data_IF_645697825884
#
_entry.id   IF_645697825884
#
_cell.length_a   1.000
_cell.length_b   1.000
_cell.length_c   1.000
_cell.angle_alpha   90.00
_cell.angle_beta   90.00
_cell.angle_gamma   90.00
#
_symmetry.space_group_name_H-M   'P 1'
#
loop_
_entity.id
_entity.type
_entity.pdbx_description
1 polymer ?
#
# COMPACT_ATOMS: atom_id res chain seq x y z
N UNK A 1 -11.61 6.34 19.25
CA UNK A 1 -10.42 6.07 18.51
C UNK A 1 -10.81 5.56 16.93
N UNK A 2 -11.17 6.55 15.77
CA UNK A 2 -11.81 6.05 14.60
C UNK A 2 -11.11 5.35 13.90
N UNK A 3 -11.27 4.37 13.91
CA UNK A 3 -10.69 2.93 13.37
C UNK A 3 -10.76 2.92 11.52
N UNK A 4 -11.23 4.06 11.06
CA UNK A 4 -11.03 4.05 9.88
C UNK A 4 -9.89 5.08 9.31
N UNK A 5 -9.48 6.40 10.02
CA UNK A 5 -8.83 7.05 10.02
C UNK A 5 -7.13 6.55 9.96
N UNK A 6 -7.15 5.83 11.26
CA UNK A 6 -5.69 5.37 11.27
C UNK A 6 -4.98 4.18 10.37
N UNK A 7 -5.75 3.66 9.77
CA UNK A 7 -5.84 2.22 9.00
C UNK A 7 -5.13 2.78 7.13
N UNK A 8 -6.26 4.18 7.16
CA UNK A 8 -5.41 4.94 5.29
C UNK A 8 -4.22 5.74 5.85
N UNK A 9 -4.10 6.37 6.94
CA UNK A 9 -3.27 7.07 7.12
C UNK A 9 -1.30 6.38 7.07
N UNK A 10 -1.77 4.93 7.92
CA UNK A 10 -0.74 3.98 7.84
C UNK A 10 -0.53 3.52 6.81
N UNK A 11 -1.49 3.11 5.90
CA UNK A 11 -1.25 2.67 4.64
C UNK A 11 -0.54 3.98 3.60
N UNK A 12 -0.66 5.02 4.16
CA UNK A 12 -0.23 5.90 3.18
C UNK A 12 1.24 6.50 3.29
N UNK A 13 1.30 6.08 4.90
CA UNK A 13 2.81 6.26 5.19
C UNK A 13 3.72 5.04 4.53
N UNK A 14 3.37 3.63 4.45
CA UNK A 14 3.96 2.51 4.23
C UNK A 14 4.00 3.01 2.54
N UNK A 15 3.20 3.24 1.53
CA UNK A 15 3.23 3.06 0.40
C UNK A 15 4.36 4.41 -0.35
N UNK A 16 4.54 5.17 0.83
CA UNK A 16 5.72 6.13 0.54
C UNK A 16 6.87 6.12 0.70
N UNK A 17 6.88 5.15 1.82
CA UNK A 17 7.91 4.64 2.48
C UNK A 17 8.73 3.36 1.65
N UNK A 18 7.62 3.10 0.91
CA UNK A 18 7.92 1.92 -0.44
C UNK A 18 8.66 2.58 -1.53
N UNK A 19 7.86 3.56 -1.91
CA UNK A 19 8.35 3.96 -3.02
C UNK A 19 9.53 5.29 -2.99
N UNK A 20 10.27 5.47 -1.88
CA UNK A 20 11.50 6.37 -1.61
C UNK A 20 12.28 5.34 -2.23
N UNK A 21 13.42 5.72 -3.45
CA UNK A 21 14.35 5.23 -4.40
C UNK A 21 15.94 4.70 -3.09
N UNK A 22 15.33 5.32 -1.97
CA UNK A 22 16.43 5.31 -1.20
C UNK A 22 16.36 4.22 0.13
N UNK A 23 15.40 3.39 -0.43
CA UNK A 23 14.83 2.24 0.86
C UNK A 23 15.92 1.05 -0.08
N UNK A 24 16.86 0.60 1.04
CA UNK A 24 17.04 -0.91 0.63
C UNK A 24 16.06 -2.01 0.27
N UNK A 25 16.63 -2.73 -0.64
CA UNK A 25 15.66 -3.85 -0.67
C UNK A 25 15.37 -4.86 0.16
N UNK A 26 16.29 -4.62 1.54
CA UNK A 26 16.34 -5.54 2.49
C UNK A 26 15.38 -5.14 3.57
N UNK A 27 15.05 -3.97 3.39
CA UNK A 27 14.05 -3.49 4.27
C UNK A 27 12.77 -3.18 3.40
N UNK A 28 12.74 -3.47 2.21
CA UNK A 28 11.55 -3.82 1.88
C UNK A 28 10.28 -4.49 2.28
N UNK A 29 10.83 -5.81 2.49
CA UNK A 29 9.79 -7.04 2.73
C UNK A 29 9.03 -6.48 3.67
N UNK A 30 9.08 -6.36 4.74
CA UNK A 30 8.49 -5.78 6.28
C UNK A 30 7.29 -4.93 6.00
N UNK A 31 7.23 -4.00 5.53
CA UNK A 31 6.10 -2.74 5.16
C UNK A 31 5.96 -3.24 3.98
N UNK A 32 6.16 -3.99 3.13
CA UNK A 32 5.06 -4.60 2.18
C UNK A 32 4.20 -5.34 2.34
N UNK A 33 4.47 -6.36 3.61
CA UNK A 33 3.50 -7.29 3.91
C UNK A 33 2.71 -6.69 5.10
N UNK A 34 3.29 -5.78 6.06
CA UNK A 34 2.90 -4.87 6.68
C UNK A 34 1.51 -4.02 5.89
N UNK A 35 1.99 -3.59 4.72
CA UNK A 35 0.78 -2.79 3.77
C UNK A 35 -0.33 -3.70 3.15
N UNK A 36 -0.21 -4.63 2.70
CA UNK A 36 -0.90 -6.19 2.19
C UNK A 36 -1.81 -6.68 3.23
N UNK A 37 -1.17 -6.72 4.34
CA UNK A 37 -2.18 -6.86 5.67
C UNK A 37 -3.18 -6.08 6.49
N UNK A 38 -2.51 -4.24 6.29
CA UNK A 38 -3.90 -3.95 6.66
C UNK A 38 -4.60 -3.44 5.31
N UNK A 39 -4.39 -3.41 4.43
CA UNK A 39 -5.27 -2.96 2.94
C UNK A 39 -6.07 -4.71 2.58
N UNK A 40 -5.79 -5.52 3.28
CA UNK A 40 -6.07 -7.29 2.99
C UNK A 40 -5.83 -6.91 1.43
N UNK A 41 -5.19 -6.23 0.33
CA UNK A 41 -4.79 -6.25 -1.06
C UNK A 41 -3.18 -6.88 -1.17
N UNK A 42 -3.03 -8.72 -1.73
CA UNK A 42 -2.00 -9.13 -2.05
C UNK A 42 -1.24 -8.32 -3.31
N UNK A 43 -2.00 -7.92 -3.82
CA UNK A 43 -1.18 -7.21 -5.35
C UNK A 43 -1.39 -5.67 -5.12
N UNK A 44 -0.84 -5.16 -3.87
CA UNK A 44 -0.45 -3.85 -3.59
C UNK A 44 0.55 -2.93 -4.33
N UNK A 45 1.53 -4.24 -4.24
CA UNK A 45 2.53 -3.73 -5.22
C UNK A 45 2.63 -3.05 -6.83
N UNK A 46 1.95 -4.20 -6.76
CA UNK A 46 1.16 -3.97 -8.50
C UNK A 46 0.28 -2.62 -8.77
N UNK A 47 -0.15 -2.14 -7.59
CA UNK A 47 -0.87 -0.66 -8.12
C UNK A 47 -0.05 0.50 -7.87
N UNK A 48 1.44 0.02 -7.70
CA UNK A 48 2.27 1.14 -7.01
C UNK A 48 3.18 1.13 -8.47
N UNK A 49 3.57 -0.12 -9.09
CA UNK A 49 4.68 -0.47 -9.64
C UNK A 49 4.14 -0.66 -11.08
N UNK A 50 3.06 -0.97 -11.29
CA UNK A 50 2.74 -2.11 -12.56
C UNK A 50 1.29 -1.34 -13.37
N UNK A 51 0.88 -0.25 -12.73
CA UNK A 51 -0.21 0.65 -13.49
C UNK A 51 0.27 1.25 -14.65
N UNK A 52 -0.54 1.50 -15.83
CA UNK A 52 -0.73 2.20 -16.57
C UNK A 52 -1.67 2.96 -16.74
N UNK A 53 -1.98 4.40 -16.71
CA UNK A 53 -1.00 4.91 -16.38
C UNK A 53 -1.08 4.98 -14.77
N UNK A 54 0.70 5.57 -14.17
CA UNK A 54 0.98 5.01 -12.32
C UNK A 54 -0.21 6.18 -11.52
N UNK A 55 -0.38 5.32 -10.91
CA UNK A 55 -1.30 5.67 -9.63
C UNK A 55 -0.47 6.79 -8.63
N UNK A 56 -1.26 7.78 -8.22
CA UNK A 56 -0.69 8.56 -6.97
C UNK A 56 -0.42 7.80 -5.38
N UNK A 57 0.43 8.12 -4.38
CA UNK A 57 0.10 7.04 -3.40
C UNK A 57 -0.99 7.15 -2.79
N UNK A 58 -1.92 7.95 -2.82
CA UNK A 58 -3.56 8.54 -2.28
C UNK A 58 -4.17 7.32 -3.01
N UNK A 59 -4.27 7.34 -4.49
CA UNK A 59 -4.62 6.30 -5.68
C UNK A 59 -4.35 5.01 -4.95
N UNK A 60 -3.41 4.49 -4.88
CA UNK A 60 -3.31 3.56 -4.40
C UNK A 60 -3.29 3.10 -3.31
N UNK A 61 -3.51 3.72 -2.00
CA UNK A 61 -4.00 3.08 -0.92
C UNK A 61 -5.27 3.22 -0.94
N UNK A 62 -6.63 4.18 -1.65
CA UNK A 62 -7.41 3.76 -1.85
C UNK A 62 -8.12 2.92 -2.54
N UNK A 63 -7.98 2.17 -3.93
CA UNK A 63 -7.84 1.20 -4.09
C UNK A 63 -7.21 -0.31 -3.61
N UNK A 64 -6.71 -0.17 -2.83
CA UNK A 64 -5.95 -0.91 -2.20
C UNK A 64 -6.90 -1.55 -1.02
N UNK A 65 -7.92 -0.66 -0.25
CA UNK A 65 -8.79 -0.49 0.92
C UNK A 65 -10.33 -0.64 -0.05
N UNK A 66 -10.32 -0.75 -1.01
CA UNK A 66 -11.75 -1.03 -1.40
C UNK A 66 -11.17 -2.42 -2.36
N UNK A 67 -10.60 -3.14 -2.15
CA UNK A 67 -9.82 -4.74 -2.85
C UNK A 67 -10.78 -5.19 -1.92
N UNK A 68 -12.34 -6.16 -2.25
CA UNK A 68 -12.48 -7.59 -1.77
C UNK A 68 -12.22 -8.49 -2.41
N UNK A 69 -11.64 -9.84 -1.86
CA UNK A 69 -11.32 -10.61 -2.41
C UNK A 69 -12.37 -11.38 -3.02
N UNK A 70 -12.22 -12.15 -4.12
CA UNK A 70 -13.53 -13.42 -4.31
C UNK A 70 -13.24 -14.09 -3.85
N UNK A 71 -13.74 -14.33 -2.58
CA UNK A 71 -14.00 -15.42 -1.95
C UNK A 71 -15.45 -15.62 -1.89
#
# INVERSE_FOLDING_TARGET
>A
MEIGGDVRERALELVRLLRDPNLPDSETDGPLVELERITRCPHVSDLMFFRDPSLSDEEVVDQALSYRPFT
#
